data_IF_892338933338
#
_entry.id   IF_892338933338
#
_cell.length_a   1.000
_cell.length_b   1.000
_cell.length_c   1.000
_cell.angle_alpha   90.00
_cell.angle_beta   90.00
_cell.angle_gamma   90.00
#
_symmetry.space_group_name_H-M   'P 1'
#
loop_
_entity.id
_entity.type
_entity.pdbx_description
1 polymer ?
#
# COMPACT_ATOMS: atom_id res chain seq x y z
N UNK A 1 0.34 20.71 -13.89
CA UNK A 1 -0.20 20.75 -15.41
C UNK A 1 -0.46 19.66 -15.71
N UNK A 2 0.48 18.73 -15.85
CA UNK A 2 0.76 17.45 -16.60
C UNK A 2 -0.36 16.13 -15.84
N UNK A 3 -0.01 16.06 -14.58
CA UNK A 3 -1.13 15.40 -14.04
C UNK A 3 -2.71 15.21 -14.36
N UNK A 4 -3.10 16.45 -14.57
CA UNK A 4 -4.64 17.06 -14.75
C UNK A 4 -5.16 16.39 -15.90
N UNK A 5 -4.06 16.58 -16.90
CA UNK A 5 -4.09 15.73 -18.63
C UNK A 5 -4.38 14.34 -18.24
N UNK A 6 -4.19 13.72 -17.49
CA UNK A 6 -4.04 12.26 -17.47
C UNK A 6 -5.78 11.58 -17.21
N UNK A 7 -6.22 12.66 -16.12
CA UNK A 7 -7.24 12.07 -15.58
C UNK A 7 -8.47 11.64 -16.25
N UNK A 8 -8.84 12.24 -17.84
CA UNK A 8 -10.01 11.37 -18.57
C UNK A 8 -9.51 10.02 -18.80
N UNK A 9 -7.95 9.83 -19.54
CA UNK A 9 -7.43 8.48 -19.54
C UNK A 9 -7.97 7.83 -18.44
N UNK A 10 -7.46 7.71 -17.28
CA UNK A 10 -7.82 7.03 -16.12
C UNK A 10 -9.21 6.80 -15.71
N UNK A 11 -9.71 7.56 -16.41
CA UNK A 11 -11.54 7.75 -15.30
C UNK A 11 -11.93 6.41 -17.11
N UNK A 12 -11.54 6.85 -17.72
CA UNK A 12 -11.83 5.92 -19.43
C UNK A 12 -11.46 4.30 -19.01
N UNK A 13 -10.08 4.07 -18.09
CA UNK A 13 -9.21 2.70 -18.12
C UNK A 13 -10.23 2.06 -16.71
N UNK A 14 -10.40 3.08 -15.77
CA UNK A 14 -11.33 2.57 -14.79
C UNK A 14 -12.88 2.30 -14.97
N UNK A 15 -13.36 2.86 -15.80
CA UNK A 15 -14.45 2.21 -16.69
C UNK A 15 -14.79 0.85 -17.36
N UNK A 16 -13.41 0.27 -17.70
CA UNK A 16 -13.43 -0.42 -18.64
C UNK A 16 -13.90 -1.39 -17.72
N UNK A 17 -12.82 -1.60 -16.49
CA UNK A 17 -12.52 -2.41 -15.68
C UNK A 17 -13.57 -2.85 -15.15
N UNK A 18 -14.93 -1.53 -14.90
CA UNK A 18 -15.75 -1.33 -14.11
C UNK A 18 -17.19 -2.58 -15.26
N UNK A 19 -17.05 -2.73 -16.09
CA UNK A 19 -18.09 -3.33 -16.84
C UNK A 19 -17.63 -4.91 -17.24
N UNK A 20 -16.14 -5.33 -16.49
CA UNK A 20 -15.67 -6.51 -16.62
C UNK A 20 -15.84 -6.75 -15.57
N UNK A 21 -15.87 -6.27 -14.00
CA UNK A 21 -15.35 -6.81 -12.56
C UNK A 21 -16.83 -6.24 -11.94
N UNK A 22 -17.36 -6.93 -10.74
CA UNK A 22 -18.06 -6.78 -9.88
C UNK A 22 -17.28 -6.26 -9.06
N UNK A 23 -16.23 -6.20 -8.29
CA UNK A 23 -15.25 -5.57 -7.77
C UNK A 23 -14.18 -4.96 -8.28
N UNK A 24 -13.81 -4.09 -7.64
CA UNK A 24 -12.05 -3.24 -8.35
C UNK A 24 -11.52 -3.05 -7.23
N UNK A 25 -10.40 -3.43 -6.84
CA UNK A 25 -9.34 -2.84 -5.65
C UNK A 25 -8.61 -2.23 -6.31
N UNK A 26 -8.64 -0.50 -5.60
CA UNK A 26 -7.38 -0.06 -6.23
C UNK A 26 -6.07 0.60 -4.91
N UNK A 27 -5.37 0.29 -5.53
CA UNK A 27 -3.81 0.51 -4.57
C UNK A 27 -3.34 1.68 -4.69
N UNK A 28 -2.94 2.63 -3.69
CA UNK A 28 -2.64 3.95 -3.97
C UNK A 28 -1.20 3.81 -4.15
N UNK A 29 -0.23 5.14 -3.91
CA UNK A 29 1.06 5.14 -3.87
C UNK A 29 1.54 6.44 -2.58
N UNK A 30 2.44 5.72 -2.03
CA UNK A 30 3.24 6.60 -0.85
C UNK A 30 1.86 6.73 0.13
N UNK A 31 1.59 8.18 0.81
CA UNK A 31 0.84 8.15 1.76
C UNK A 31 0.12 9.46 1.43
N UNK A 32 -1.50 9.25 1.47
CA UNK A 32 -2.60 10.02 1.29
C UNK A 32 -2.02 11.34 2.25
N UNK A 33 -1.57 11.55 3.24
CA UNK A 33 -0.69 12.62 4.20
C UNK A 33 -0.04 13.10 3.68
N UNK A 34 0.52 12.97 2.29
CA UNK A 34 1.70 14.03 2.01
C UNK A 34 0.90 15.41 1.44
N UNK A 35 0.79 15.86 2.26
CA UNK A 35 0.30 17.68 2.62
C UNK A 35 0.89 18.33 1.25
N UNK A 36 1.80 18.39 0.95
CA UNK A 36 2.71 19.27 0.14
C UNK A 36 2.59 18.12 -1.70
N UNK A 37 1.70 17.54 -1.77
CA UNK A 37 1.30 17.24 -3.08
C UNK A 37 -0.20 16.74 -3.03
N UNK A 38 -0.86 17.08 -1.96
CA UNK A 38 -2.36 17.03 -2.06
C UNK A 38 -3.08 17.46 -2.70
N UNK A 39 -2.83 18.78 -2.88
CA UNK A 39 -3.49 19.86 -4.42
C UNK A 39 -3.63 18.86 -5.69
N UNK A 40 -2.39 18.12 -6.29
CA UNK A 40 -2.21 17.85 -7.31
C UNK A 40 -2.23 15.74 -7.43
N UNK A 41 -3.03 15.57 -6.56
CA UNK A 41 -3.15 14.22 -5.69
C UNK A 41 -4.41 13.46 -6.83
N UNK A 42 -3.58 12.30 -7.85
CA UNK A 42 -4.94 11.60 -8.72
C UNK A 42 -4.60 10.24 -8.45
N UNK A 43 -3.62 9.69 -7.29
CA UNK A 43 -3.45 8.29 -7.09
C UNK A 43 -4.08 7.93 -5.97
N UNK A 44 -4.00 8.80 -4.95
CA UNK A 44 -4.79 8.19 -3.22
C UNK A 44 -6.01 8.95 -3.37
N UNK A 45 -6.24 9.79 -2.15
CA UNK A 45 -7.81 10.50 -2.33
C UNK A 45 -8.14 11.12 -3.55
N UNK A 46 -7.61 11.77 -4.24
CA UNK A 46 -7.63 12.02 -5.92
C UNK A 46 -8.62 10.98 -6.78
N UNK A 47 -7.52 9.72 -6.80
CA UNK A 47 -8.50 8.27 -7.20
C UNK A 47 -9.85 8.11 -6.42
N UNK A 48 -9.84 8.02 -5.33
CA UNK A 48 -10.76 7.61 -4.31
C UNK A 48 -11.90 8.47 -4.80
N UNK A 49 -11.88 10.08 -4.94
CA UNK A 49 -12.91 10.78 -5.50
C UNK A 49 -13.37 10.41 -6.72
N UNK A 50 -12.63 10.25 -7.68
CA UNK A 50 -12.75 9.67 -9.25
C UNK A 50 -14.01 8.66 -9.40
N UNK A 51 -13.35 7.25 -8.50
CA UNK A 51 -13.55 6.58 -8.43
C UNK A 51 -15.17 6.39 -7.54
N UNK A 52 -15.67 7.52 -6.84
CA UNK A 52 -16.83 7.30 -5.45
C UNK A 52 -16.20 5.91 -4.32
N UNK A 53 -14.83 5.57 -4.60
CA UNK A 53 -14.76 4.13 -3.87
C UNK A 53 -14.27 4.99 -2.32
N UNK A 54 -15.34 3.81 -1.60
CA UNK A 54 -14.90 4.25 -0.04
C UNK A 54 -13.46 3.43 0.09
N UNK A 55 -12.72 3.92 1.39
CA UNK A 55 -11.21 3.73 1.62
C UNK A 55 -11.03 3.05 2.79
N UNK A 56 -9.97 1.94 2.76
CA UNK A 56 -9.72 1.10 3.93
C UNK A 56 -8.12 1.81 3.83
N UNK A 57 -7.64 2.81 5.24
CA UNK A 57 -5.88 2.81 5.42
C UNK A 57 -5.40 1.57 6.19
N UNK A 58 -4.37 1.09 5.15
CA UNK A 58 -3.73 0.54 5.89
C UNK A 58 -1.90 0.56 6.28
N UNK A 59 -1.92 0.62 8.00
CA UNK A 59 -0.97 0.72 8.15
C UNK A 59 -0.11 -0.62 8.70
N UNK A 60 1.37 -0.27 8.21
CA UNK A 60 2.27 -1.32 8.31
C UNK A 60 3.13 -1.06 9.86
N UNK A 61 2.93 -2.28 10.66
CA UNK A 61 3.25 -1.90 11.72
C UNK A 61 4.30 -2.76 12.14
N UNK A 62 5.36 -3.12 11.36
CA UNK A 62 6.24 -3.57 11.37
C UNK A 62 7.69 -2.65 11.35
N UNK A 63 7.10 -1.39 10.66
CA UNK A 63 8.47 -0.53 10.82
C UNK A 63 8.68 0.37 12.09
N UNK A 64 7.19 0.35 13.07
CA UNK A 64 7.00 0.87 14.08
C UNK A 64 5.79 2.36 14.18
N UNK A 65 5.45 2.49 14.84
CA UNK A 65 4.38 3.35 15.31
C UNK A 65 3.14 4.07 14.63
N UNK A 66 2.52 2.66 14.06
CA UNK A 66 1.76 2.31 12.99
C UNK A 66 0.27 2.86 13.53
N UNK A 67 0.14 3.41 15.11
CA UNK A 67 -0.61 4.12 15.54
C UNK A 67 -0.81 5.87 15.52
N UNK A 68 0.40 6.33 15.64
CA UNK A 68 0.87 7.55 15.23
C UNK A 68 0.41 7.91 13.94
N UNK A 69 0.80 6.97 12.70
CA UNK A 69 0.63 7.26 11.11
C UNK A 69 -0.92 6.95 10.83
N UNK A 70 -1.13 6.06 11.25
CA UNK A 70 -2.90 5.98 11.54
C UNK A 70 -3.89 6.87 11.67
N UNK A 71 -3.66 7.81 12.70
CA UNK A 71 -4.36 8.59 13.67
C UNK A 71 -3.75 9.82 13.09
N UNK A 72 -2.22 9.92 12.34
CA UNK A 72 -1.56 11.29 11.86
C UNK A 72 -2.60 11.70 10.51
N UNK A 73 -2.61 10.40 9.47
CA UNK A 73 -2.92 10.17 7.86
C UNK A 73 -4.21 10.84 8.19
N UNK A 74 -4.99 10.27 9.02
CA UNK A 74 -6.75 11.32 9.23
C UNK A 74 -7.21 12.12 9.91
N UNK A 75 -6.15 12.57 10.52
CA UNK A 75 -6.07 14.17 11.25
C UNK A 75 -5.51 14.81 10.16
N UNK A 76 -4.53 14.70 9.33
CA UNK A 76 -4.45 15.38 7.64
C UNK A 76 -5.23 15.50 6.55
N UNK A 77 -5.93 14.38 6.87
CA UNK A 77 -6.79 14.49 5.31
C UNK A 77 -8.39 15.63 5.83
N UNK A 78 -8.65 15.96 4.66
CA UNK A 78 -9.88 16.98 4.28
C UNK A 78 -10.89 16.33 5.02
N UNK A 79 -11.95 16.83 5.74
CA UNK A 79 -13.41 16.46 5.93
C UNK A 79 -14.09 15.47 5.53
N UNK A 80 -14.12 15.87 3.45
CA UNK A 80 -14.65 15.26 2.68
C UNK A 80 -13.86 13.72 2.15
N UNK A 81 -12.49 14.05 3.23
CA UNK A 81 -11.78 12.95 2.21
C UNK A 81 -11.70 11.82 3.52
N UNK A 82 -11.67 12.32 5.01
CA UNK A 82 -11.94 11.87 6.10
C UNK A 82 -13.77 10.99 5.92
N UNK A 83 -14.09 11.58 5.31
CA UNK A 83 -15.60 10.76 5.44
C UNK A 83 -15.65 9.49 4.64
N UNK A 84 -14.55 9.45 3.26
CA UNK A 84 -14.06 8.66 2.90
C UNK A 84 -13.45 7.33 3.31
N UNK A 85 -12.81 7.79 4.93
CA UNK A 85 -12.18 6.36 5.16
C UNK A 85 -12.95 5.66 5.92
N UNK A 86 -13.61 4.68 5.52
CA UNK A 86 -14.71 3.88 6.03
C UNK A 86 -13.92 2.77 7.72
N UNK A 87 -12.74 2.67 6.87
CA UNK A 87 -12.25 1.91 8.03
C UNK A 87 -10.81 1.45 8.07
N UNK A 88 -9.97 1.01 9.11
CA UNK A 88 -8.43 1.08 9.05
C UNK A 88 -8.18 -0.58 9.15
N UNK A 89 -6.72 -0.70 8.62
CA UNK A 89 -5.85 -1.74 8.66
C UNK A 89 -4.65 -1.76 9.78
N UNK A 90 -4.09 -3.03 10.36
CA UNK A 90 -2.92 -2.78 10.62
C UNK A 90 -2.46 -4.04 10.06
N UNK A 91 -1.58 -3.83 9.47
CA UNK A 91 -0.59 -5.23 8.54
C UNK A 91 0.46 -5.27 9.14
N UNK A 92 1.08 -6.62 8.88
CA UNK A 92 2.52 -7.15 8.94
C UNK A 92 2.65 -7.33 10.68
N UNK A 93 1.60 -7.71 11.47
CA UNK A 93 1.95 -7.90 13.01
C UNK A 93 2.41 -9.16 13.44
N UNK A 94 3.36 -8.76 14.30
CA UNK A 94 3.97 -10.02 14.51
C UNK A 94 3.47 -10.08 16.30
N UNK A 95 3.13 -11.29 16.75
CA UNK A 95 2.58 -11.59 18.06
C UNK A 95 0.84 -11.81 18.90
N UNK A 96 0.65 -11.71 19.76
CA UNK A 96 -0.94 -11.89 20.27
C UNK A 96 -1.50 -10.76 19.85
N UNK A 97 -2.18 -10.99 19.56
CA UNK A 97 -3.26 -9.60 18.68
C UNK A 97 -3.97 -8.91 20.46
N UNK A 98 -4.17 -10.28 21.16
CA UNK A 98 -4.99 -9.57 22.74
C UNK A 98 -4.09 -8.62 23.31
N UNK A 99 -2.79 -8.43 22.85
CA UNK A 99 -1.72 -7.19 23.27
C UNK A 99 -2.28 -6.30 22.61
N UNK A 100 -2.55 -6.16 21.42
CA UNK A 100 -2.96 -4.55 20.85
C UNK A 100 -3.95 -4.56 21.02
N UNK A 101 -4.77 -4.96 20.96
CA UNK A 101 -6.30 -4.40 21.24
C UNK A 101 -6.32 -3.27 21.93
N UNK A 102 -6.05 -2.80 23.51
CA UNK A 102 -6.06 -1.42 24.23
C UNK A 102 -5.77 -0.65 23.25
N UNK A 103 -5.00 -0.66 22.20
CA UNK A 103 -4.16 0.12 21.04
C UNK A 103 -5.35 0.48 20.08
N UNK A 104 -6.03 -0.60 19.66
CA UNK A 104 -6.67 -0.60 18.74
C UNK A 104 -8.02 0.20 18.94
N UNK A 105 -8.69 0.17 20.34
CA UNK A 105 -9.58 0.73 21.16
C UNK A 105 -9.50 2.11 20.69
N UNK A 106 -8.60 2.32 21.49
CA UNK A 106 -7.97 3.78 21.64
C UNK A 106 -7.89 4.70 20.00
N UNK A 107 -7.33 4.17 19.13
CA UNK A 107 -7.07 4.06 17.67
C UNK A 107 -8.26 4.75 17.21
N UNK A 108 -9.76 3.75 17.54
CA UNK A 108 -11.14 4.10 17.32
C UNK A 108 -11.77 5.00 17.32
N UNK A 109 -11.52 5.37 18.88
CA UNK A 109 -12.14 6.86 19.64
C UNK A 109 -11.27 7.43 19.44
N UNK A 110 -10.43 7.54 18.79
CA UNK A 110 -9.22 8.94 18.46
C UNK A 110 -9.49 9.24 16.75
N UNK A 111 -10.18 8.55 16.32
CA UNK A 111 -10.00 9.04 14.56
C UNK A 111 -11.79 8.86 14.40
N UNK A 112 -12.16 7.69 14.92
CA UNK A 112 -14.41 7.71 14.84
C UNK A 112 -13.88 6.85 13.86
N UNK A 113 -13.26 5.88 13.61
CA UNK A 113 -12.94 5.14 12.58
C UNK A 113 -12.62 3.55 13.32
N UNK A 114 -13.63 2.18 12.89
CA UNK A 114 -13.38 1.22 13.14
C UNK A 114 -11.85 0.28 12.44
N UNK A 115 -11.42 -0.46 13.45
CA UNK A 115 -10.21 -1.20 13.23
C UNK A 115 -10.81 -2.69 12.41
N UNK A 116 -11.38 -2.50 11.05
CA UNK A 116 -11.67 -3.90 10.13
C UNK A 116 -10.86 -4.85 10.39
N UNK A 117 -9.53 -4.69 10.43
CA UNK A 117 -8.67 -6.22 11.13
C UNK A 117 -7.21 -5.65 11.40
N UNK A 118 -6.65 -6.73 11.80
CA UNK A 118 -5.50 -6.78 11.61
C UNK A 118 -4.62 -8.40 10.93
N UNK A 119 -3.88 -7.77 10.14
CA UNK A 119 -3.26 -9.06 9.54
C UNK A 119 -1.94 -9.73 9.65
N UNK A 120 -1.70 -10.93 10.03
CA UNK A 120 -0.47 -10.90 10.59
C UNK A 120 0.61 -10.98 9.37
N UNK A 121 2.12 -11.19 10.17
CA UNK A 121 2.79 -11.11 9.22
C UNK A 121 2.95 -12.48 8.58
N UNK A 122 2.81 -12.23 6.79
CA UNK A 122 2.43 -13.40 5.87
C UNK A 122 4.03 -13.72 5.36
N UNK A 123 4.72 -14.94 5.00
CA UNK A 123 5.74 -15.84 4.27
C UNK A 123 4.56 -15.87 3.13
N UNK A 124 4.69 -15.18 2.19
CA UNK A 124 3.78 -15.49 0.97
C UNK A 124 4.88 -14.79 -0.49
N UNK A 125 4.89 -15.51 -1.18
CA UNK A 125 6.14 -15.98 -2.65
C UNK A 125 5.06 -14.84 -3.75
N UNK A 126 5.22 -13.42 -2.82
CA UNK A 126 4.96 -12.17 -4.19
C UNK A 126 5.72 -11.74 -5.00
N UNK A 127 6.01 -11.68 -6.06
CA UNK A 127 6.98 -10.91 -7.26
C UNK A 127 6.87 -9.69 -6.90
N UNK A 128 8.31 -9.32 -6.65
CA UNK A 128 8.75 -7.94 -5.94
C UNK A 128 7.87 -6.71 -7.28
N UNK A 129 7.32 -5.90 -6.78
CA UNK A 129 7.37 -4.71 -7.70
C UNK A 129 7.84 -3.82 -7.90
N UNK A 130 8.75 -3.63 -7.24
CA UNK A 130 9.74 -2.26 -7.40
C UNK A 130 11.39 -2.64 -7.92
N UNK A 131 12.45 -1.72 -7.95
CA UNK A 131 13.88 -2.21 -7.87
C UNK A 131 14.38 -1.62 -6.82
N UNK A 132 13.64 -1.52 -5.83
CA UNK A 132 14.54 -1.70 -4.26
C UNK A 132 14.11 -2.50 -3.69
N UNK A 133 13.68 -3.99 -3.93
CA UNK A 133 13.02 -5.05 -3.47
C UNK A 133 14.77 -6.09 -2.89
N UNK A 134 14.59 -6.09 -1.30
CA UNK A 134 15.80 -6.80 -0.89
C UNK A 134 16.12 -8.07 -1.70
N UNK A 135 15.50 -8.61 -2.33
CA UNK A 135 15.85 -9.61 -3.04
C UNK A 135 17.12 -9.68 -3.98
N UNK A 136 17.53 -8.05 -4.58
CA UNK A 136 18.29 -7.41 -5.41
C UNK A 136 19.69 -7.48 -4.54
N UNK A 137 19.30 -7.83 -3.00
CA UNK A 137 20.75 -7.68 -2.23
C UNK A 137 21.72 -8.72 -2.45
N UNK A 138 22.56 -8.84 -2.65
CA UNK A 138 23.67 -10.11 -2.96
C UNK A 138 23.56 -10.71 -1.72
N UNK A 139 23.39 -12.10 -1.93
CA UNK A 139 23.41 -13.58 -1.29
C UNK A 139 24.89 -13.70 -1.10
N UNK A 140 25.23 -14.18 -0.76
CA UNK A 140 26.42 -15.34 -0.44
C UNK A 140 26.05 -16.44 0.23
N UNK A 141 25.96 -17.66 -0.72
CA UNK A 141 25.24 -19.04 -0.10
C UNK A 141 26.34 -19.86 -0.84
N UNK A 142 26.62 -21.10 -0.17
CA UNK A 142 27.02 -22.33 -1.02
C UNK A 142 26.32 -23.19 -1.84
N UNK A 143 26.12 -22.22 -2.94
CA UNK A 143 24.91 -23.20 -3.46
C UNK A 143 25.71 -23.70 -4.88
N UNK A 144 25.50 -24.66 -5.48
CA UNK A 144 25.48 -25.92 -6.56
C UNK A 144 26.46 -25.32 -7.89
N UNK A 145 25.35 -23.59 -7.44
CA UNK A 145 25.59 -22.87 -9.53
C UNK A 145 25.37 -21.88 -8.42
N UNK A 146 26.65 -20.29 -8.91
CA UNK A 146 25.94 -19.10 -8.68
C UNK A 146 26.47 -18.43 -10.17
N UNK A 147 24.76 -17.73 -10.28
CA UNK A 147 24.45 -17.05 -11.26
C UNK A 147 24.57 -15.57 -10.88
N UNK A 148 25.66 -15.18 -11.67
CA UNK A 148 25.30 -13.58 -11.46
C UNK A 148 24.72 -12.77 -12.42
N UNK A 149 24.03 -12.26 -11.60
CA UNK A 149 23.19 -10.92 -12.49
C UNK A 149 23.23 -9.14 -12.30
N UNK A 150 23.71 -8.95 -13.24
CA UNK A 150 24.57 -7.53 -13.84
C UNK A 150 22.91 -6.69 -13.33
N UNK A 151 22.84 -5.89 -12.78
CA UNK A 151 21.96 -4.80 -11.96
C UNK A 151 22.38 -3.66 -12.77
N UNK A 152 21.66 -3.19 -13.94
CA UNK A 152 21.89 -1.99 -14.15
C UNK A 152 21.29 -0.84 -13.45
N UNK A 153 21.57 0.69 -13.80
CA UNK A 153 20.65 1.55 -12.69
C UNK A 153 19.03 1.59 -13.38
N UNK A 154 18.43 1.46 -12.43
CA UNK A 154 17.02 1.21 -13.12
C UNK A 154 16.26 -0.08 -14.32
N UNK A 155 16.96 -0.73 -13.59
CA UNK A 155 16.70 -2.34 -13.67
C UNK A 155 15.22 -2.54 -13.69
N UNK A 156 14.11 -3.08 -14.74
CA UNK A 156 12.25 -3.40 -15.01
C UNK A 156 12.65 -4.82 -15.08
N UNK A 157 11.94 -6.10 -14.67
CA UNK A 157 11.83 -7.24 -15.16
C UNK A 157 12.53 -7.70 -14.39
N UNK A 158 13.23 -7.70 -13.32
CA UNK A 158 13.62 -8.12 -12.60
C UNK A 158 13.40 -9.70 -11.44
N UNK A 159 12.15 -10.00 -11.66
CA UNK A 159 11.10 -10.99 -11.15
C UNK A 159 11.50 -12.14 -12.23
N UNK A 160 11.75 -12.06 -13.46
CA UNK A 160 12.18 -12.98 -14.41
C UNK A 160 13.21 -13.69 -13.97
N UNK A 161 14.35 -13.44 -12.54
CA UNK A 161 15.18 -14.53 -12.44
C UNK A 161 14.59 -15.01 -11.01
N UNK A 162 13.34 -14.97 -10.32
CA UNK A 162 12.78 -15.45 -9.48
C UNK A 162 12.76 -16.93 -9.33
N UNK A 163 12.74 -17.37 -10.79
CA UNK A 163 12.24 -19.14 -10.58
C UNK A 163 13.58 -19.51 -10.83
N UNK A 164 14.95 -19.01 -11.16
CA UNK A 164 16.57 -19.78 -10.90
C UNK A 164 16.64 -19.47 -9.56
N UNK A 165 16.18 -18.64 -8.33
CA UNK A 165 16.27 -18.32 -7.04
C UNK A 165 15.55 -19.64 -6.38
N UNK A 166 14.31 -19.98 -6.78
CA UNK A 166 13.27 -21.28 -6.56
C UNK A 166 13.67 -22.70 -6.89
N UNK A 167 14.86 -22.79 -7.75
CA UNK A 167 15.61 -23.93 -7.69
C UNK A 167 16.53 -24.35 -7.13
#
# INVERSE_FOLDING_TARGET
AMKRTLVPEILAAYRSLALENDIIVIEGAGSPAEINLHENDIVNMGMAKMAKAPVLLVGDIDRGGVFAQLYGTIALLKEEERAMVKATIVNKFRGDVALLRPGLTMLESLTGKPVAGVLPMLDVDIEDEDSLAARLERRKGDAALDIAVIRLPRISNFTDFAALEAT
#
